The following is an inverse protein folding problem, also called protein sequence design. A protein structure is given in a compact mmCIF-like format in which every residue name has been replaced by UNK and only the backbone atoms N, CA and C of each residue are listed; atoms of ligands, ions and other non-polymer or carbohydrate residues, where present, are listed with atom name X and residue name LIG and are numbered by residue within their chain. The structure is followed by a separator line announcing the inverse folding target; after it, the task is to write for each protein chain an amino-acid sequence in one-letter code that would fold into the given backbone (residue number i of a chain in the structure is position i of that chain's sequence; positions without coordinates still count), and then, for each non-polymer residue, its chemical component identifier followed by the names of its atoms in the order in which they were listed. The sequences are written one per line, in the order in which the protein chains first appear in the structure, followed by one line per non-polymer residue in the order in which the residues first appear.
data_IF_421088521959
#
_entry.id   IF_421088521959
#
_cell.length_a   1.000
_cell.length_b   1.000
_cell.length_c   1.000
_cell.angle_alpha   90.00
_cell.angle_beta   90.00
_cell.angle_gamma   90.00
#
_symmetry.space_group_name_H-M   'P 1'
#
loop_
_entity.id
_entity.type
_entity.pdbx_description
1 polymer ?
#
# COMPACT_ATOMS: atom_id res chain seq x y z
N UNK A 1 -20.90 -3.96 2.72
CA UNK A 1 -19.95 -3.47 2.96
C UNK A 1 -19.20 -2.55 1.07
N UNK A 2 -19.05 -0.81 1.38
CA UNK A 2 -18.62 -0.38 0.23
C UNK A 2 -17.26 -0.62 -0.11
N UNK A 3 -16.62 -1.23 -0.89
CA UNK A 3 -15.43 -1.01 -1.61
C UNK A 3 -14.69 0.16 -1.53
N UNK A 4 -13.34 0.31 -1.08
CA UNK A 4 -12.80 1.77 -1.04
C UNK A 4 -12.10 1.79 -2.15
N UNK A 5 -12.91 2.79 -3.45
CA UNK A 5 -12.23 3.02 -4.98
C UNK A 5 -10.67 3.28 -4.75
N UNK A 6 -9.97 2.84 -5.40
CA UNK A 6 -8.66 3.36 -5.80
C UNK A 6 -7.67 2.90 -6.60
N UNK A 7 -6.74 3.52 -6.71
CA UNK A 7 -6.09 3.76 -8.11
C UNK A 7 -4.76 3.61 -7.85
N UNK A 8 -3.80 2.93 -8.64
CA UNK A 8 -2.30 3.02 -8.09
C UNK A 8 -1.60 3.16 -9.65
N UNK A 9 -0.22 4.11 -9.63
CA UNK A 9 1.17 3.56 -10.27
C UNK A 9 2.43 3.72 -9.62
N UNK A 10 3.01 2.77 -10.87
CA UNK A 10 4.42 2.77 -10.13
C UNK A 10 5.87 3.12 -11.29
N UNK A 11 6.82 2.98 -10.42
CA UNK A 11 8.38 3.20 -10.92
C UNK A 11 8.92 2.12 -10.65
N UNK A 12 9.78 1.64 -10.98
CA UNK A 12 10.40 0.19 -10.39
C UNK A 12 11.00 0.42 -9.01
N UNK A 13 11.16 1.75 -8.71
CA UNK A 13 11.12 2.00 -6.73
C UNK A 13 9.83 1.61 -6.26
N UNK A 14 8.73 2.47 -6.61
CA UNK A 14 7.94 2.99 -5.86
C UNK A 14 6.35 2.69 -6.47
N UNK A 15 5.90 3.00 -5.68
CA UNK A 15 4.44 2.11 -6.00
C UNK A 15 3.61 3.27 -4.65
N UNK A 16 2.93 4.26 -5.75
CA UNK A 16 1.60 5.11 -5.44
C UNK A 16 0.53 4.83 -5.51
N UNK A 17 -0.02 4.41 -4.12
CA UNK A 17 -1.54 3.94 -4.14
C UNK A 17 -2.15 5.16 -3.68
N UNK A 18 -2.98 6.28 -4.66
CA UNK A 18 -4.47 6.67 -4.17
C UNK A 18 -6.27 6.33 -3.72
N UNK A 19 -6.55 6.60 -2.49
CA UNK A 19 -7.45 6.40 -1.71
C UNK A 19 -8.58 7.29 -2.14
N UNK A 20 -9.59 7.06 -2.81
CA UNK A 20 -10.39 7.88 -3.24
C UNK A 20 -11.11 8.11 -1.89
N UNK A 21 -10.81 8.53 -0.95
CA UNK A 21 -11.63 9.03 0.73
C UNK A 21 -11.75 10.59 0.76
N UNK A 22 -13.01 11.16 0.33
CA UNK A 22 -13.41 12.30 0.12
C UNK A 22 -13.31 12.56 1.89
N UNK A 23 -12.91 14.32 1.88
CA UNK A 23 -13.15 14.95 3.92
C UNK A 23 -12.54 13.41 4.82
N UNK A 24 -11.43 12.60 4.45
CA UNK A 24 -10.70 11.66 5.24
C UNK A 24 -9.80 12.89 6.14
N UNK A 25 -9.81 12.63 7.69
CA UNK A 25 -10.02 13.19 8.43
C UNK A 25 -8.32 12.79 9.10
N UNK A 26 -7.74 13.66 8.79
CA UNK A 26 -6.13 13.64 9.14
C UNK A 26 -5.76 12.74 10.40
N UNK A 27 -6.71 13.25 11.41
CA UNK A 27 -6.46 12.81 12.90
C UNK A 27 -6.67 11.48 13.52
N UNK A 28 -7.92 11.26 12.15
CA UNK A 28 -8.75 9.63 12.20
C UNK A 28 -7.90 8.56 11.26
N UNK A 29 -7.38 9.18 10.92
CA UNK A 29 -6.81 8.63 9.33
C UNK A 29 -5.53 7.34 9.93
N UNK A 30 -5.84 6.08 10.11
CA UNK A 30 -4.65 5.19 10.46
C UNK A 30 -4.10 4.41 9.54
N UNK A 31 -2.71 4.32 9.03
CA UNK A 31 -2.02 3.10 8.13
C UNK A 31 -0.91 2.56 8.66
N UNK A 32 -0.80 1.35 8.33
CA UNK A 32 -0.25 0.31 8.77
C UNK A 32 0.42 -0.35 7.77
N UNK A 33 1.77 -0.54 7.97
CA UNK A 33 2.99 -1.17 6.57
C UNK A 33 3.46 -2.37 7.29
N UNK A 34 3.30 -3.45 6.75
CA UNK A 34 4.03 -4.47 7.33
C UNK A 34 4.62 -4.84 5.88
N UNK A 35 5.87 -5.63 6.01
CA UNK A 35 6.98 -5.95 4.63
C UNK A 35 5.71 -6.78 3.27
N UNK A 36 4.87 -6.97 3.67
CA UNK A 36 3.79 -8.18 2.47
C UNK A 36 2.54 -7.50 2.93
N UNK A 37 2.10 -7.06 3.92
CA UNK A 37 1.08 -6.13 3.98
C UNK A 37 0.40 -4.40 4.42
N UNK A 38 -0.56 -3.95 3.95
CA UNK A 38 -1.05 -2.67 4.15
C UNK A 38 -2.59 -2.79 4.47
N UNK A 39 -2.40 -1.76 5.70
CA UNK A 39 -4.13 -1.27 5.84
C UNK A 39 -3.96 -0.18 6.28
N UNK A 40 -4.85 0.25 5.73
CA UNK A 40 -6.18 1.92 5.63
C UNK A 40 -7.22 1.70 6.25
N UNK A 41 -7.22 2.16 7.62
CA UNK A 41 -8.91 3.19 8.33
C UNK A 41 -8.66 4.27 8.42
N UNK A 42 -9.98 4.52 8.69
CA UNK A 42 -11.10 5.73 8.98
C UNK A 42 -12.21 5.81 9.20
N UNK A 43 -12.31 5.68 10.56
CA UNK A 43 -13.52 5.45 10.83
C UNK A 43 -14.11 3.77 10.22
N UNK A 44 -15.39 4.03 9.62
CA UNK A 44 -15.81 2.37 9.21
C UNK A 44 -14.98 2.21 8.08
N UNK A 45 -14.57 2.65 7.39
CA UNK A 45 -14.03 2.60 5.86
C UNK A 45 -12.47 1.72 6.67
N UNK A 46 -12.22 0.55 5.68
CA UNK A 46 -11.25 0.10 5.49
C UNK A 46 -11.10 -0.26 4.63
N UNK A 47 -9.45 -0.87 3.80
CA UNK A 47 -9.11 -1.03 2.67
C UNK A 47 -7.68 -1.81 3.58
N UNK A 48 -7.68 -3.49 3.19
CA UNK A 48 -6.65 -3.77 3.31
C UNK A 48 -6.32 -4.81 1.95
N UNK A 49 -4.94 -4.61 1.83
CA UNK A 49 -4.09 -5.46 1.26
C UNK A 49 -3.48 -6.80 1.62
N UNK A 50 -3.64 -8.05 1.55
CA UNK A 50 -2.79 -8.71 1.75
C UNK A 50 -2.62 -10.34 1.16
N UNK A 51 -1.57 -10.48 0.39
CA UNK A 51 -0.35 -10.38 0.36
C UNK A 51 -0.06 -8.86 -0.65
N UNK A 52 0.73 -8.37 -0.52
CA UNK A 52 1.25 -7.32 -1.40
C UNK A 52 2.06 -8.23 -2.29
N UNK A 53 2.20 -7.62 -3.96
CA UNK A 53 2.96 -8.48 -5.12
C UNK A 53 4.46 -8.35 -4.60
N UNK A 54 4.86 -7.66 -4.00
CA UNK A 54 6.08 -7.59 -3.05
C UNK A 54 6.41 -7.26 -1.98
N UNK A 55 7.81 -7.21 -1.67
CA UNK A 55 8.19 -6.63 0.37
C UNK A 55 8.20 -5.14 -0.21
N UNK A 56 7.54 -4.41 0.83
CA UNK A 56 8.17 -3.13 0.89
C UNK A 56 8.97 -2.89 2.08
N UNK A 57 10.64 -1.55 1.98
CA UNK A 57 10.54 -0.75 2.81
C UNK A 57 9.21 0.20 3.82
N UNK A 58 9.05 -0.44 5.21
CA UNK A 58 8.07 0.02 6.16
C UNK A 58 8.46 1.25 6.51
N UNK A 59 9.82 1.50 6.73
CA UNK A 59 10.09 2.58 7.49
C UNK A 59 10.15 3.77 6.25
N UNK A 60 10.75 3.25 5.02
CA UNK A 60 10.72 4.66 3.96
C UNK A 60 9.12 4.67 3.58
N UNK A 61 8.12 4.08 3.60
CA UNK A 61 6.82 4.17 3.05
C UNK A 61 6.25 5.06 3.78
N UNK A 62 5.06 5.72 3.28
CA UNK A 62 4.75 7.09 3.76
C UNK A 62 3.19 7.40 3.17
N UNK A 63 2.33 8.10 3.56
CA UNK A 63 1.36 8.61 3.13
C UNK A 63 1.09 9.76 3.51
N UNK A 64 0.04 10.34 2.97
CA UNK A 64 -0.81 12.17 3.00
C UNK A 64 -1.78 12.03 2.74
N UNK A 65 -2.87 12.78 3.54
CA UNK A 65 -4.07 12.68 3.71
C UNK A 65 -4.58 14.50 2.58
N UNK A 66 -4.97 13.91 1.64
CA UNK A 66 -5.26 15.21 1.44
C UNK A 66 -7.48 15.74 1.05
N UNK A 67 -7.55 16.78 1.28
CA UNK A 67 -8.97 17.08 0.81
C UNK A 67 -10.34 15.93 0.07
N UNK A 68 -9.44 15.26 -1.22
CA UNK A 68 -10.41 13.84 -1.40
C UNK A 68 -9.93 12.57 -1.81
N UNK A 69 -8.63 12.80 -1.75
CA UNK A 69 -7.60 11.46 -1.77
C UNK A 69 -6.59 10.91 -0.43
N UNK A 70 -6.36 9.51 -0.29
CA UNK A 70 -5.02 9.79 0.93
C UNK A 70 -4.33 8.88 -0.10
N UNK A 71 -2.99 9.88 -0.81
CA UNK A 71 -1.77 9.01 -0.71
C UNK A 71 -0.70 8.29 -0.08
N UNK A 72 -0.67 7.17 -0.48
CA UNK A 72 -0.29 6.00 -0.32
C UNK A 72 1.24 5.76 -1.10
N UNK A 73 2.60 5.63 -0.35
CA UNK A 73 3.33 5.65 -0.89
C UNK A 73 4.44 4.49 -0.36
N UNK A 74 4.28 3.69 -1.25
CA UNK A 74 5.18 2.02 -0.79
C UNK A 74 6.30 2.15 -1.65
N UNK A 75 7.46 2.13 -0.72
CA UNK A 75 9.18 1.97 -1.21
C UNK A 75 9.06 0.35 -1.40
N UNK A 76 9.68 -0.06 -2.50
CA UNK A 76 9.74 -1.14 -2.91
C UNK A 76 10.65 -1.88 -1.81
N UNK A 77 11.47 -3.39 -1.57
CA UNK A 77 12.50 -3.87 -1.05
C UNK A 77 13.20 -4.00 -1.90
N UNK A 78 12.67 -4.48 -3.19
CA UNK A 78 13.20 -5.10 -4.75
C UNK A 78 12.46 -4.16 -5.90
N UNK A 79 13.76 -3.98 -6.47
CA UNK A 79 13.47 -3.24 -7.78
C UNK A 79 12.76 -3.85 -8.37
N UNK A 80 11.39 -3.43 -9.52
CA UNK A 80 10.99 -4.14 -10.55
C UNK A 80 9.24 -3.62 -10.51
N UNK A 81 8.47 -4.22 -11.75
CA UNK A 81 7.21 -3.54 -11.78
C UNK A 81 6.22 -4.55 -10.90
N UNK A 82 5.00 -4.54 -9.82
CA UNK A 82 4.43 -5.41 -9.66
C UNK A 82 3.55 -5.52 -10.66
N UNK A 83 2.85 -4.75 -11.41
CA UNK A 83 1.67 -4.53 -12.62
C UNK A 83 0.33 -4.82 -11.54
N UNK A 84 0.18 -5.45 -10.27
CA UNK A 84 -0.86 -5.44 -9.73
C UNK A 84 -0.74 -5.33 -7.88
N UNK A 85 -1.25 -4.86 -7.20
CA UNK A 85 -1.79 -4.17 -5.87
C UNK A 85 -0.70 -5.89 -5.15
N UNK A 86 -1.61 -6.92 -5.29
CA UNK A 86 -1.63 -8.24 -4.71
C UNK A 86 -1.32 -9.44 -5.35
N UNK A 87 -0.62 -10.04 -4.29
CA UNK A 87 -0.34 -12.04 -5.34
C UNK A 87 0.44 -12.50 -4.29
N UNK A 88 0.00 -14.04 -4.77
CA UNK A 88 1.03 -14.80 -3.70
C UNK A 88 2.20 -15.34 -4.79
N UNK A 89 2.94 -14.25 -5.32
CA UNK A 89 4.37 -14.59 -5.51
C UNK A 89 5.23 -15.20 -5.14
N UNK A 90 6.04 -15.95 -5.14
CA UNK A 90 7.21 -16.20 -4.24
C UNK A 90 7.67 -15.25 -3.37
N UNK A 91 8.11 -14.88 -2.56
CA UNK A 91 8.84 -13.38 -2.38
C UNK A 91 10.18 -13.96 -2.82
N UNK A 92 11.01 -13.04 -3.24
CA UNK A 92 12.17 -13.39 -3.38
C UNK A 92 13.49 -12.91 -2.47
N UNK A 93 13.01 -12.15 -1.46
CA UNK A 93 13.69 -12.04 -0.35
C UNK A 93 13.48 -13.09 0.35
N UNK A 94 12.53 -14.37 0.85
CA UNK A 94 12.16 -15.40 1.75
C UNK A 94 13.02 -16.85 1.12
N UNK A 95 13.08 -16.99 -0.37
CA UNK A 95 14.19 -17.83 -1.40
C UNK A 95 15.12 -18.23 -0.39
N UNK A 96 14.92 -19.50 0.34
CA UNK A 96 16.13 -19.59 0.28
C UNK A 96 17.39 -19.46 -0.40
N UNK A 97 18.38 -19.31 -0.06
CA UNK A 97 19.76 -18.79 -0.98
C UNK A 97 20.17 -20.54 -1.22
N UNK A 98 20.78 -21.24 -1.68
CA UNK A 98 21.50 -22.76 -2.26
C UNK A 98 22.45 -22.45 -2.25
#
# INVERSE_FOLDING_TARGET
MATLRHEFYETDEKLTLTIFDRGADPAQVSVKFEPRSFVYENGDKKLELQPLKGQIDTEKSSYAVGKVKVEIRFVKAVLGRWGALEGDSPDPLTAPSR
#
